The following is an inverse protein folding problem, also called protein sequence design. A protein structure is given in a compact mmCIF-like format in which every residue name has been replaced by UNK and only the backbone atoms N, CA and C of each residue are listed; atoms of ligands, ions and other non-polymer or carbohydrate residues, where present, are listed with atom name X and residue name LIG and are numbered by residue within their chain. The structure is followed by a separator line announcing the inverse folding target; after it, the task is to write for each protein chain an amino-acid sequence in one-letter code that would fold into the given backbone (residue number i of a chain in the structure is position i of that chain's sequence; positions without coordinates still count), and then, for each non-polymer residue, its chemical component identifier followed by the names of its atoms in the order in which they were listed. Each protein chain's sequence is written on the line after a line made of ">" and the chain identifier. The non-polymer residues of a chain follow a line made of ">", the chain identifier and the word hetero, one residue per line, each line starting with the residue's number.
data_IF_332841513443
#
_entry.id   IF_332841513443
#
_cell.length_a   1.000
_cell.length_b   1.000
_cell.length_c   1.000
_cell.angle_alpha   90.00
_cell.angle_beta   90.00
_cell.angle_gamma   90.00
#
_symmetry.space_group_name_H-M   'P 1'
#
loop_
_entity.id
_entity.type
_entity.pdbx_description
1 polymer ?
#
# COMPACT_ATOMS: atom_id res chain seq x y z
N UNK A 1 1.29 0.04 -24.27
CA UNK A 1 0.90 0.17 -22.78
C UNK A 1 1.40 0.81 -22.27
N UNK A 2 2.76 0.80 -22.56
CA UNK A 2 3.51 1.52 -21.77
C UNK A 2 3.50 3.31 -22.10
N UNK A 3 3.25 3.27 -23.21
CA UNK A 3 2.57 4.69 -23.66
C UNK A 3 1.17 4.97 -23.21
N UNK A 4 0.53 4.48 -23.00
CA UNK A 4 -0.81 4.93 -22.49
C UNK A 4 -0.83 4.72 -21.15
N UNK A 5 0.01 3.91 -20.18
CA UNK A 5 0.26 4.27 -18.84
C UNK A 5 1.01 5.65 -18.80
N UNK A 6 1.94 6.06 -19.14
CA UNK A 6 2.63 7.42 -19.49
C UNK A 6 1.63 8.11 -19.79
N UNK A 7 0.62 8.21 -20.53
CA UNK A 7 -0.35 9.21 -20.77
C UNK A 7 -1.52 9.23 -19.36
N UNK A 8 -1.58 7.93 -18.84
CA UNK A 8 -2.48 8.41 -17.29
C UNK A 8 -1.61 9.21 -16.27
N UNK A 9 -0.51 8.54 -16.36
CA UNK A 9 0.36 9.05 -15.34
C UNK A 9 0.21 10.57 -14.97
N UNK A 10 0.42 11.30 -16.50
CA UNK A 10 0.76 12.63 -16.75
C UNK A 10 -0.61 13.64 -16.77
N UNK A 11 -1.17 12.74 -16.61
CA UNK A 11 -2.66 13.57 -16.45
C UNK A 11 -3.13 13.45 -14.76
N UNK A 12 -2.58 12.80 -14.12
CA UNK A 12 -3.04 12.23 -12.84
C UNK A 12 -1.82 12.92 -11.71
N UNK A 13 -0.63 13.11 -12.74
CA UNK A 13 0.84 13.48 -11.60
C UNK A 13 0.44 15.11 -10.67
N UNK A 14 -0.47 15.51 -11.14
CA UNK A 14 -0.93 16.81 -10.07
C UNK A 14 -2.07 16.67 -9.11
N UNK A 15 -2.78 15.66 -9.12
CA UNK A 15 -3.51 15.27 -8.50
C UNK A 15 -3.51 13.88 -7.80
N UNK A 16 -4.13 13.23 -8.44
CA UNK A 16 -4.22 11.27 -7.94
C UNK A 16 -3.84 10.39 -9.00
N UNK A 17 -2.98 9.29 -8.43
CA UNK A 17 -2.64 8.23 -9.27
C UNK A 17 -3.55 6.71 -8.45
N UNK A 18 -4.66 6.53 -9.21
CA UNK A 18 -5.59 5.75 -8.54
C UNK A 18 -5.40 4.10 -9.56
N UNK A 19 -5.23 3.18 -8.88
CA UNK A 19 -5.54 1.94 -9.65
C UNK A 19 -6.35 0.88 -8.88
N UNK A 20 -7.04 0.35 -9.80
CA UNK A 20 -8.51 -0.02 -9.70
C UNK A 20 -8.71 -1.43 -10.15
N UNK A 21 -8.96 -2.18 -9.60
CA UNK A 21 -9.23 -3.62 -10.43
C UNK A 21 -10.22 -4.86 -9.29
N UNK A 22 -11.18 -4.99 -10.50
CA UNK A 22 -12.78 -5.89 -9.69
C UNK A 22 -12.36 -7.08 -9.69
N UNK A 23 -11.25 -7.51 -10.04
CA UNK A 23 -10.62 -9.01 -9.79
C UNK A 23 -9.31 -9.11 -8.93
N UNK A 24 -8.83 -7.82 -8.47
CA UNK A 24 -7.60 -7.79 -7.80
C UNK A 24 -6.22 -6.90 -8.34
N UNK A 25 -5.27 -6.54 -7.00
CA UNK A 25 -4.09 -6.02 -7.58
C UNK A 25 -3.13 -6.89 -7.28
N UNK A 26 -2.17 -7.13 -7.72
CA UNK A 26 -0.71 -8.27 -7.21
C UNK A 26 0.41 -6.76 -7.34
N UNK A 27 1.09 -6.57 -6.42
CA UNK A 27 2.44 -6.30 -6.35
C UNK A 27 3.46 -6.67 -5.84
N UNK A 28 4.56 -6.88 -6.54
CA UNK A 28 5.36 -8.37 -6.52
C UNK A 28 6.74 -7.10 -7.05
N UNK A 29 7.80 -7.76 -6.32
CA UNK A 29 9.56 -7.76 -6.90
C UNK A 29 10.01 -8.67 -6.41
N UNK A 30 10.94 -8.55 -7.42
CA UNK A 30 12.02 -9.60 -7.09
C UNK A 30 12.74 -9.23 -6.37
N UNK A 31 12.67 -8.15 -5.86
CA UNK A 31 14.36 -7.61 -4.48
C UNK A 31 13.43 -7.03 -3.34
N UNK A 32 13.26 -5.80 -3.58
CA UNK A 32 12.14 -4.37 -2.81
C UNK A 32 11.15 -4.18 -3.34
N UNK A 33 10.20 -4.02 -2.59
CA UNK A 33 9.07 -2.94 -2.37
C UNK A 33 8.74 -2.37 -1.39
N UNK A 34 8.64 -1.05 -1.81
CA UNK A 34 8.85 0.24 -0.69
C UNK A 34 7.26 1.27 -1.14
N UNK A 35 6.79 1.22 -0.19
CA UNK A 35 5.55 2.47 -0.17
C UNK A 35 5.84 3.47 1.16
N UNK A 36 5.80 4.32 0.91
CA UNK A 36 6.29 5.94 1.62
C UNK A 36 5.08 6.87 0.90
N UNK A 37 4.72 7.48 2.22
CA UNK A 37 3.78 8.56 2.17
C UNK A 37 4.14 9.72 2.87
N UNK A 38 4.05 11.12 2.48
CA UNK A 38 4.73 12.38 3.38
C UNK A 38 3.41 12.79 4.17
N UNK A 39 2.37 12.42 3.70
CA UNK A 39 1.49 12.58 4.84
C UNK A 39 1.32 11.18 5.90
N UNK A 40 -0.10 10.81 5.25
CA UNK A 40 -0.24 9.46 5.46
C UNK A 40 -0.55 8.41 4.96
N UNK A 41 0.02 7.39 5.21
CA UNK A 41 -0.21 5.96 4.80
C UNK A 41 -1.22 5.00 5.07
N UNK A 42 -2.59 5.11 4.50
CA UNK A 42 -3.30 3.97 5.20
C UNK A 42 -3.73 2.59 4.47
N UNK A 43 -3.96 1.70 5.08
CA UNK A 43 -3.99 -0.07 4.42
C UNK A 43 -5.91 -0.07 5.19
N UNK A 44 -6.70 -1.03 4.22
CA UNK A 44 -7.89 -1.10 5.02
C UNK A 44 -8.19 -2.12 4.35
N UNK A 45 -8.80 -3.06 4.87
CA UNK A 45 -9.38 -4.29 4.30
C UNK A 45 -10.21 -4.92 4.73
N UNK A 46 -11.57 -5.26 3.48
CA UNK A 46 -12.47 -5.63 4.00
C UNK A 46 -13.00 -6.85 4.54
N UNK A 47 -12.12 -7.71 4.64
CA UNK A 47 -12.06 -8.89 5.19
C UNK A 47 -11.27 -9.23 6.23
N UNK A 48 -9.82 -9.68 5.90
CA UNK A 48 -8.13 -9.94 6.13
C UNK A 48 -7.41 -9.03 5.56
N UNK A 49 -6.46 -9.12 6.47
CA UNK A 49 -4.79 -8.47 6.25
C UNK A 49 -4.16 -8.87 7.15
N UNK A 50 -2.70 -9.65 5.87
CA UNK A 50 -1.97 -10.82 6.59
C UNK A 50 -0.54 -9.80 6.16
N UNK A 51 -0.04 -10.00 7.30
CA UNK A 51 1.72 -9.82 7.00
C UNK A 51 2.07 -10.71 7.13
N UNK A 52 3.18 -10.97 6.80
CA UNK A 52 4.26 -12.47 6.71
C UNK A 52 5.48 -11.88 6.52
N UNK A 53 6.62 -12.43 7.35
CA UNK A 53 8.09 -11.72 7.19
C UNK A 53 8.48 -12.95 7.89
N UNK A 54 9.75 -13.55 6.63
CA UNK A 54 10.21 -14.78 6.97
C UNK A 54 11.38 -14.53 8.21
N UNK A 55 11.77 -13.16 8.10
CA UNK A 55 13.33 -13.32 9.42
C UNK A 55 13.08 -12.10 10.66
N UNK A 56 12.26 -10.78 9.77
CA UNK A 56 11.81 -10.06 11.37
C UNK A 56 11.49 -9.31 10.30
N UNK A 57 9.87 -8.45 11.32
CA UNK A 57 9.40 -7.43 11.13
C UNK A 57 10.01 -6.46 12.25
N UNK A 58 9.69 -4.75 11.75
CA UNK A 58 10.11 -3.73 12.56
C UNK A 58 9.08 -3.24 12.47
N UNK A 59 8.44 -2.47 13.39
CA UNK A 59 7.39 -1.58 13.76
C UNK A 59 7.82 -0.33 14.12
N UNK A 60 8.64 1.02 13.94
CA UNK A 60 8.81 1.49 14.93
C UNK A 60 8.27 3.12 14.65
N UNK A 61 7.60 3.60 15.73
CA UNK A 61 6.55 4.51 16.24
C UNK A 61 7.21 5.48 17.00
N UNK A 62 7.05 6.91 16.44
CA UNK A 62 7.64 7.81 17.22
C UNK A 62 6.82 8.90 18.29
N UNK A 63 5.67 8.39 18.33
CA UNK A 63 4.95 8.81 19.67
C UNK A 63 3.83 8.11 20.14
N UNK A 64 3.03 7.52 19.15
CA UNK A 64 2.24 6.20 19.88
C UNK A 64 1.74 5.67 18.53
N UNK A 65 1.19 4.61 19.20
CA UNK A 65 0.89 3.02 18.81
C UNK A 65 -0.66 2.48 19.29
N UNK A 66 -1.43 2.39 18.46
CA UNK A 66 -2.72 1.76 18.93
C UNK A 66 -3.26 0.32 18.29
N UNK A 67 -3.51 -0.61 19.22
CA UNK A 67 -4.03 -1.52 18.26
C UNK A 67 -5.43 -1.83 19.42
N UNK A 68 -6.38 -1.96 18.31
CA UNK A 68 -7.64 -2.20 18.58
C UNK A 68 -8.48 -3.54 18.02
N UNK A 69 -9.01 -4.11 19.29
CA UNK A 69 -9.53 -5.58 18.60
C UNK A 69 -11.14 -5.58 19.26
N UNK A 70 -11.92 -5.56 18.51
CA UNK A 70 -13.37 -5.78 18.93
C UNK A 70 -13.74 -6.89 19.79
N UNK A 71 -13.49 -7.86 18.81
CA UNK A 71 -13.58 -8.89 19.32
C UNK A 71 -12.34 -10.21 19.08
N UNK A 72 -12.30 -10.97 20.12
CA UNK A 72 -11.09 -12.02 19.43
C UNK A 72 -11.62 -12.90 19.53
#
# INVERSE_FOLDING_TARGET
>A
QLTLMREQLDQLKASVLLLSAPQGIALSSGNHLQLAAHNNLMLNAGSQADVSVVKRLFIGVGQGMSLFVRKL
#
